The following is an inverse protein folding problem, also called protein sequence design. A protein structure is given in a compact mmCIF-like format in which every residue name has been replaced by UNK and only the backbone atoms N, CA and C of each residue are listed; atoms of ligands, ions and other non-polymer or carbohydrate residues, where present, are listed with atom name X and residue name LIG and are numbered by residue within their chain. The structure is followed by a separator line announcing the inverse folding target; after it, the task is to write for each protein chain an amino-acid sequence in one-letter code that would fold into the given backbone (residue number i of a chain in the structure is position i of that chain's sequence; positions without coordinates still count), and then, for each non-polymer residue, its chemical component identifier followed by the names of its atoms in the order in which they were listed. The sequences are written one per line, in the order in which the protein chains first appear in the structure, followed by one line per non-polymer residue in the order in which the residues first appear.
data_IF_322006537539
#
_entry.id   IF_322006537539
#
_cell.length_a   1.000
_cell.length_b   1.000
_cell.length_c   1.000
_cell.angle_alpha   90.00
_cell.angle_beta   90.00
_cell.angle_gamma   90.00
#
_symmetry.space_group_name_H-M   'P 1'
#
loop_
_entity.id
_entity.type
_entity.pdbx_description
1 polymer ?
#
# COMPACT_ATOMS: atom_id res chain seq x y z
N UNK A 1 -19.28 5.93 6.01
CA UNK A 1 -17.40 6.13 6.15
C UNK A 1 -16.79 5.68 7.50
N UNK A 2 -16.39 4.43 7.95
CA UNK A 2 -16.04 3.84 8.92
C UNK A 2 -15.20 5.13 10.05
N UNK A 3 -15.12 5.10 10.85
CA UNK A 3 -14.18 6.00 11.52
C UNK A 3 -13.03 5.00 11.30
N UNK A 4 -12.55 5.48 10.99
CA UNK A 4 -10.70 4.95 10.88
C UNK A 4 -9.81 5.39 11.86
N UNK A 5 -9.11 4.49 12.72
CA UNK A 5 -8.36 5.30 14.13
C UNK A 5 -7.18 5.90 13.22
N UNK A 6 -6.66 7.10 13.72
CA UNK A 6 -5.42 7.87 12.71
C UNK A 6 -4.16 6.64 12.71
N UNK A 7 -4.09 5.72 14.23
CA UNK A 7 -3.32 4.61 13.90
C UNK A 7 -3.53 3.11 13.36
N UNK A 8 -4.63 2.90 13.03
CA UNK A 8 -5.29 2.28 12.10
C UNK A 8 -4.59 2.62 10.52
N UNK A 9 -5.03 3.82 10.01
CA UNK A 9 -4.69 4.03 9.01
C UNK A 9 -3.82 4.53 8.97
N UNK A 10 -2.45 4.86 9.84
CA UNK A 10 -1.48 4.79 9.11
C UNK A 10 -0.27 3.63 8.95
N UNK A 11 -0.55 2.63 10.19
CA UNK A 11 -0.53 0.80 10.10
C UNK A 11 -1.13 0.63 8.35
N UNK A 12 -2.01 0.39 8.12
CA UNK A 12 -2.54 -0.38 7.18
C UNK A 12 -1.80 0.49 5.75
N UNK A 13 -1.96 1.80 5.89
CA UNK A 13 -1.48 2.50 4.20
C UNK A 13 0.79 1.68 4.52
N UNK A 14 1.07 1.83 5.40
CA UNK A 14 2.47 1.24 5.27
C UNK A 14 2.64 0.05 5.00
N UNK A 15 1.39 -0.88 5.48
CA UNK A 15 1.24 -2.37 4.84
C UNK A 15 1.32 -2.16 3.24
N UNK A 16 0.12 -1.09 2.99
CA UNK A 16 -0.09 -1.25 1.99
C UNK A 16 1.08 -0.81 0.53
N UNK A 17 1.89 0.36 1.41
CA UNK A 17 2.67 0.71 0.47
C UNK A 17 4.10 -0.34 0.22
N UNK A 18 4.24 -0.99 1.22
CA UNK A 18 5.60 -2.18 1.64
C UNK A 18 4.99 -2.90 0.51
N UNK A 19 3.80 -3.47 0.75
CA UNK A 19 3.52 -4.61 -0.38
C UNK A 19 3.53 -4.37 -1.57
N UNK A 20 2.84 -3.47 -2.37
CA UNK A 20 3.33 -2.58 -3.82
C UNK A 20 4.80 -2.49 -3.82
N UNK A 21 5.44 -2.05 -3.16
CA UNK A 21 6.73 -2.35 -3.14
C UNK A 21 7.86 -3.48 -3.52
N UNK A 22 7.30 -4.47 -2.40
CA UNK A 22 7.82 -5.87 -2.60
C UNK A 22 7.39 -6.39 -3.98
N UNK A 23 6.62 -6.02 -4.55
CA UNK A 23 5.81 -7.03 -5.64
C UNK A 23 6.08 -6.12 -6.65
N UNK A 24 7.04 -4.77 -6.65
CA UNK A 24 7.67 -4.02 -7.49
C UNK A 24 6.28 -3.26 -8.48
N UNK A 25 4.74 -3.38 -8.05
CA UNK A 25 3.89 -2.05 -8.76
C UNK A 25 4.51 -1.01 -9.08
N UNK A 26 4.81 -0.73 -10.46
CA UNK A 26 5.64 0.33 -10.59
C UNK A 26 4.94 0.36 -11.90
N UNK A 27 4.51 1.44 -12.53
CA UNK A 27 4.33 1.33 -14.14
C UNK A 27 3.65 0.31 -14.84
N UNK A 28 4.34 -0.59 -15.21
CA UNK A 28 3.43 -2.00 -15.55
C UNK A 28 3.15 -3.09 -14.69
N UNK A 29 3.24 -3.06 -13.89
CA UNK A 29 3.47 -3.64 -12.24
C UNK A 29 2.14 -3.24 -11.61
N UNK A 30 0.87 -4.00 -10.63
CA UNK A 30 -0.19 -3.50 -10.72
C UNK A 30 -0.80 -4.90 -9.73
N UNK A 31 -1.71 -4.31 -9.04
CA UNK A 31 -2.06 -5.47 -7.71
C UNK A 31 -3.83 -5.14 -8.15
N UNK A 32 -4.53 -6.34 -8.27
CA UNK A 32 -5.97 -5.91 -7.59
C UNK A 32 -6.24 -5.55 -6.43
N UNK A 33 -7.53 -5.42 -5.91
CA UNK A 33 -7.69 -4.83 -4.49
C UNK A 33 -7.84 -6.45 -3.76
N UNK A 34 -8.42 -7.31 -4.22
CA UNK A 34 -8.43 -8.60 -3.80
C UNK A 34 -7.37 -9.25 -3.58
N UNK A 35 -6.02 -9.05 -4.25
CA UNK A 35 -4.99 -10.02 -3.71
C UNK A 35 -4.15 -8.80 -2.67
N UNK A 36 -4.42 -7.61 -2.73
CA UNK A 36 -3.85 -6.63 -1.37
C UNK A 36 -5.13 -6.84 0.00
N UNK A 37 -6.05 -7.28 -0.08
CA UNK A 37 -7.07 -8.14 0.67
C UNK A 37 -6.35 -9.57 1.37
N UNK A 38 -5.95 -9.89 0.29
CA UNK A 38 -5.16 -11.24 0.82
C UNK A 38 -3.40 -11.58 1.31
N UNK A 39 -2.91 -10.35 1.39
CA UNK A 39 -1.68 -9.94 1.63
C UNK A 39 -1.49 -9.85 3.02
N UNK A 40 -1.83 -10.68 3.66
CA UNK A 40 -1.38 -10.89 5.33
C UNK A 40 -2.01 -9.58 6.31
N UNK A 41 -3.25 -8.85 5.83
CA UNK A 41 -3.98 -7.91 6.47
C UNK A 41 -4.68 -8.94 7.45
N UNK A 42 -4.81 -8.70 8.88
CA UNK A 42 -6.02 -9.18 9.70
C UNK A 42 -7.44 -8.66 9.64
N UNK A 43 -8.19 -9.85 9.76
CA UNK A 43 -10.01 -9.77 9.19
C UNK A 43 -10.42 -8.64 9.96
N UNK A 44 -9.87 -8.08 10.76
CA UNK A 44 -10.78 -6.79 11.27
C UNK A 44 -9.77 -5.33 10.19
N UNK A 45 -8.76 -5.85 9.73
CA UNK A 45 -8.03 -4.47 8.87
C UNK A 45 -8.60 -4.77 7.44
N UNK A 46 -8.73 -5.74 6.80
CA UNK A 46 -9.81 -5.94 5.75
C UNK A 46 -10.68 -5.01 5.01
N UNK A 47 -12.03 -4.65 6.12
CA UNK A 47 -12.94 -4.10 5.58
C UNK A 47 -11.94 -2.63 5.67
N UNK A 48 -11.07 -2.10 6.10
CA UNK A 48 -10.35 -0.54 5.99
C UNK A 48 -9.37 -0.64 4.95
N UNK A 49 -9.00 -1.96 4.64
CA UNK A 49 -7.97 -1.33 3.11
C UNK A 49 -8.59 -0.95 2.17
N UNK A 50 -9.56 -0.84 1.71
CA UNK A 50 -10.36 -0.58 0.36
C UNK A 50 -10.50 1.22 0.91
N UNK A 51 -11.38 1.73 1.75
CA UNK A 51 -10.88 2.92 1.89
C UNK A 51 -10.06 3.52 2.32
N UNK A 52 -8.26 3.02 3.01
CA UNK A 52 -7.16 3.43 3.26
C UNK A 52 -6.67 3.66 1.86
N UNK A 53 -6.77 2.82 0.73
CA UNK A 53 -5.93 2.40 -0.47
C UNK A 53 -6.60 3.72 -1.18
N UNK A 54 -8.21 3.90 -1.47
CA UNK A 54 -8.33 4.36 -2.13
C UNK A 54 -8.29 6.43 -1.65
N UNK A 55 -7.99 6.76 -0.42
CA UNK A 55 -7.21 7.66 0.46
C UNK A 55 -5.57 7.87 -0.14
N UNK A 56 -5.06 6.81 -0.32
CA UNK A 56 -3.81 6.98 -0.81
C UNK A 56 -4.05 7.09 -2.71
N UNK A 57 -4.60 7.12 -3.05
CA UNK A 57 -5.01 7.65 -4.46
C UNK A 57 -5.39 8.74 -4.31
N UNK A 58 -6.12 9.48 -3.57
CA UNK A 58 -6.53 10.83 -3.30
C UNK A 58 -5.36 11.79 -2.73
N UNK A 59 -4.10 11.32 -2.69
CA UNK A 59 -3.15 11.59 -1.40
C UNK A 59 -2.11 11.27 -2.64
N UNK A 60 -1.80 10.74 -4.22
CA UNK A 60 -1.21 10.53 -5.36
C UNK A 60 0.20 9.66 -4.74
N UNK A 61 -0.03 8.94 -3.92
CA UNK A 61 0.94 7.88 -3.61
C UNK A 61 0.48 6.74 -4.26
N UNK A 62 -0.34 6.04 -4.31
CA UNK A 62 -1.09 5.38 -5.48
C UNK A 62 -1.69 5.69 -6.66
N UNK A 63 -1.73 5.02 -7.75
CA UNK A 63 -2.48 5.29 -8.06
C UNK A 63 -3.56 3.61 -8.82
N UNK A 64 -4.36 3.77 -9.12
CA UNK A 64 -5.53 2.49 -9.50
C UNK A 64 -5.79 2.89 -11.16
N UNK A 65 -5.80 1.85 -11.70
CA UNK A 65 -6.59 1.77 -12.96
C UNK A 65 -7.74 0.70 -13.24
N UNK A 66 -8.33 1.22 -14.06
CA UNK A 66 -9.56 0.02 -14.56
C UNK A 66 -9.14 -1.04 -15.31
N UNK A 67 -9.36 -2.58 -14.64
CA UNK A 67 -9.10 -3.51 -15.39
C UNK A 67 -10.32 -4.71 -15.68
N UNK A 68 -10.49 -5.70 -16.57
CA UNK A 68 -11.61 -6.54 -16.98
C UNK A 68 -12.11 -7.37 -15.50
N UNK A 69 -11.75 -7.05 -14.19
CA UNK A 69 -12.27 -8.02 -13.08
C UNK A 69 -12.23 -6.79 -11.94
N UNK A 70 -12.00 -5.47 -12.21
CA UNK A 70 -12.22 -4.69 -11.29
C UNK A 70 -10.66 -3.56 -11.14
N UNK A 71 -10.91 -2.69 -10.10
CA UNK A 71 -9.39 -1.92 -9.72
C UNK A 71 -8.04 -2.43 -9.57
N UNK A 72 -6.99 -2.62 -10.27
CA UNK A 72 -5.34 -2.68 -9.96
C UNK A 72 -4.79 -1.42 -9.41
N UNK A 73 -3.87 -1.61 -8.57
CA UNK A 73 -3.23 -0.59 -7.75
C UNK A 73 -1.97 -0.58 -8.11
N UNK A 74 -1.09 0.49 -7.88
CA UNK A 74 0.36 0.79 -8.60
C UNK A 74 0.71 2.05 -7.68
N UNK A 75 2.34 2.03 -7.53
CA UNK A 75 2.89 3.36 -6.67
C UNK A 75 3.02 4.18 -7.47
N UNK A 76 2.74 5.19 -7.43
CA UNK A 76 3.61 6.51 -7.92
C UNK A 76 4.39 6.45 -8.46
N UNK A 77 4.97 6.79 -9.62
CA UNK A 77 6.58 6.82 -10.08
C UNK A 77 6.91 8.89 -9.99
N UNK A 78 5.92 9.24 -9.89
CA UNK A 78 6.17 10.95 -9.64
C UNK A 78 6.65 10.61 -8.05
N UNK A 79 6.06 10.15 -7.12
CA UNK A 79 6.46 10.20 -5.51
C UNK A 79 7.51 9.06 -5.26
N UNK A 80 8.46 8.36 -6.11
CA UNK A 80 8.81 7.41 -5.93
C UNK A 80 9.96 7.80 -4.84
N UNK A 81 11.24 8.82 -4.79
CA UNK A 81 11.68 8.93 -3.52
C UNK A 81 10.81 8.99 -2.13
N UNK A 82 9.99 9.81 -2.10
CA UNK A 82 9.06 10.16 -1.06
C UNK A 82 8.36 8.36 -0.76
N UNK A 83 7.87 7.73 -1.52
CA UNK A 83 7.49 5.97 -1.15
C UNK A 83 8.71 5.43 -0.96
N UNK A 84 10.39 5.38 -1.14
CA UNK A 84 11.44 4.48 -0.65
C UNK A 84 11.62 5.30 0.80
N UNK A 85 11.73 6.95 1.07
CA UNK A 85 11.56 7.38 2.65
C UNK A 85 10.76 6.24 3.30
N UNK A 86 9.79 6.51 3.26
CA UNK A 86 8.33 6.23 3.73
C UNK A 86 9.28 4.55 4.09
N UNK A 87 8.89 3.86 3.07
CA UNK A 87 9.80 2.19 3.31
C UNK A 87 11.25 2.24 3.67
N UNK A 88 11.81 3.14 3.84
CA UNK A 88 12.82 3.39 4.86
C UNK A 88 12.87 3.77 6.42
N UNK A 89 11.95 4.53 6.35
CA UNK A 89 11.37 4.58 8.16
C UNK A 89 10.91 3.67 8.35
N UNK A 90 9.56 2.71 7.74
CA UNK A 90 9.18 1.56 7.62
C UNK A 90 10.48 0.55 8.27
N UNK A 91 11.70 0.24 7.48
CA UNK A 91 12.56 -0.05 7.65
C UNK A 91 13.25 -0.15 9.17
N UNK A 92 13.48 1.40 9.33
CA UNK A 92 14.31 1.80 10.86
C UNK A 92 13.62 1.74 12.15
N UNK A 93 12.06 1.67 11.99
CA UNK A 93 11.03 1.54 13.34
C UNK A 93 10.88 0.27 13.16
N UNK A 94 11.24 -0.76 12.34
CA UNK A 94 11.30 -2.10 12.68
C UNK A 94 12.87 -2.56 12.68
N UNK A 95 13.87 -1.97 13.01
CA UNK A 95 14.95 -2.65 13.98
C UNK A 95 15.60 -3.60 13.54
N UNK A 96 15.02 -4.78 11.83
CA UNK A 96 15.86 -5.89 11.98
C UNK A 96 15.32 -6.13 10.48
N UNK A 97 15.99 -7.15 9.82
CA UNK A 97 15.79 -7.31 8.23
C UNK A 97 15.84 -6.17 7.49
N UNK A 98 17.10 -5.86 7.27
CA UNK A 98 17.29 -5.27 5.63
C UNK A 98 18.59 -6.90 5.49
N UNK A 99 17.33 -7.89 5.00
CA UNK A 99 18.69 -8.85 4.35
C UNK A 99 18.49 -8.13 2.44
N UNK A 100 19.38 -7.94 2.23
CA UNK A 100 20.25 -7.88 1.29
C UNK A 100 19.51 -8.59 -0.03
N UNK A 101 18.78 -7.69 -1.27
CA UNK A 101 18.93 -8.48 -2.81
C UNK A 101 19.04 -7.65 -3.65
#
# INVERSE_FOLDING_TARGET
MAKVKKSEYIIISKKIIRLLLRETCWGKGSMYLDNIKKSGFKDNEIPLVEDIINALVKQRLVMKKKHKHGWKYFLNNEKREKLFSIAKEIGKTSGLLVFIF
#
